data_IF_317703093155
#
_entry.id   IF_317703093155
#
_cell.length_a   1.000
_cell.length_b   1.000
_cell.length_c   1.000
_cell.angle_alpha   90.00
_cell.angle_beta   90.00
_cell.angle_gamma   90.00
#
_symmetry.space_group_name_H-M   'P 1'
#
loop_
_entity.id
_entity.type
_entity.pdbx_description
1 polymer ?
#
# COMPACT_ATOMS: atom_id res chain seq x y z
N UNK A 1 17.84 15.46 33.62
CA UNK A 1 17.66 16.78 32.39
C UNK A 1 18.92 16.66 31.49
N UNK A 2 20.52 16.42 31.75
CA UNK A 2 21.34 15.68 30.84
C UNK A 2 20.87 14.74 29.33
N UNK A 3 20.63 13.57 29.92
CA UNK A 3 20.19 12.18 29.48
C UNK A 3 19.14 13.05 28.11
N UNK A 4 17.94 13.53 28.82
CA UNK A 4 16.95 13.99 27.77
C UNK A 4 17.22 14.74 27.01
N UNK A 5 18.23 15.69 27.07
CA UNK A 5 18.86 16.77 26.28
C UNK A 5 19.21 15.93 24.88
N UNK A 6 20.21 15.18 25.38
CA UNK A 6 20.68 14.28 24.41
C UNK A 6 20.10 13.43 23.45
N UNK A 7 19.12 12.88 24.28
CA UNK A 7 17.74 11.99 23.74
C UNK A 7 17.08 12.97 22.23
N UNK A 8 16.83 14.28 22.79
CA UNK A 8 16.22 15.09 21.97
C UNK A 8 17.20 15.92 20.91
N UNK A 9 18.36 16.22 21.01
CA UNK A 9 19.45 16.18 20.19
C UNK A 9 19.63 15.21 18.73
N UNK A 10 19.43 13.97 19.99
CA UNK A 10 19.98 12.54 18.85
C UNK A 10 18.33 12.45 17.58
N UNK A 11 17.38 12.85 18.27
CA UNK A 11 16.05 12.64 17.41
C UNK A 11 16.12 13.90 16.62
N UNK A 12 16.49 15.09 16.68
CA UNK A 12 16.92 16.00 15.97
C UNK A 12 17.67 16.49 14.62
N UNK A 13 19.01 15.43 15.07
CA UNK A 13 19.62 15.02 13.86
C UNK A 13 19.66 14.06 12.90
N UNK A 14 18.63 12.96 13.46
CA UNK A 14 17.87 12.19 12.41
C UNK A 14 17.12 12.75 11.53
N UNK A 15 16.11 13.94 12.08
CA UNK A 15 15.40 14.43 11.01
C UNK A 15 16.01 15.02 9.71
N UNK A 16 17.07 15.60 9.60
CA UNK A 16 17.60 16.39 9.06
C UNK A 16 17.94 15.86 7.60
N UNK A 17 18.18 14.17 7.82
CA UNK A 17 18.75 13.08 6.49
C UNK A 17 17.14 12.53 5.38
N UNK A 18 16.32 13.51 5.99
CA UNK A 18 14.94 12.85 5.00
C UNK A 18 15.02 14.60 4.12
N UNK A 19 15.31 14.25 3.09
CA UNK A 19 15.05 15.28 1.82
C UNK A 19 15.04 14.14 0.97
N UNK A 20 14.25 13.32 0.54
CA UNK A 20 14.11 12.85 -0.51
C UNK A 20 12.50 13.63 -1.71
N UNK A 21 13.28 15.04 -1.81
CA UNK A 21 12.57 15.32 -2.79
C UNK A 21 12.20 15.36 -4.51
N UNK A 22 11.82 14.39 -4.54
CA UNK A 22 11.51 13.81 -6.04
C UNK A 22 9.99 14.82 -6.94
N UNK A 23 11.19 16.08 -7.44
CA UNK A 23 10.20 17.33 -8.25
C UNK A 23 10.25 16.44 -9.69
N UNK A 24 9.83 15.17 -9.66
CA UNK A 24 9.59 14.52 -10.78
C UNK A 24 8.75 15.83 -11.91
N UNK A 25 8.37 16.56 -12.69
CA UNK A 25 7.48 16.83 -13.65
C UNK A 25 7.46 15.41 -14.60
N UNK A 26 5.38 15.19 -14.00
CA UNK A 26 5.34 13.62 -14.93
C UNK A 26 5.41 14.58 -16.57
N UNK A 27 6.06 15.11 -16.95
CA UNK A 27 6.19 15.55 -18.56
C UNK A 27 5.87 13.85 -19.67
N UNK A 28 4.96 13.19 -20.06
CA UNK A 28 4.88 12.23 -20.59
C UNK A 28 5.01 13.17 -22.30
N UNK A 29 6.67 13.19 -22.35
CA UNK A 29 7.42 13.49 -23.83
C UNK A 29 6.64 12.44 -24.63
N UNK A 30 5.98 12.54 -25.37
CA UNK A 30 5.94 11.75 -26.47
C UNK A 30 6.52 11.58 -27.71
N UNK A 31 7.77 10.74 -27.35
CA UNK A 31 8.72 10.98 -28.50
C UNK A 31 9.17 9.19 -28.20
N UNK A 32 8.45 8.78 -29.34
CA UNK A 32 8.85 6.59 -30.03
C UNK A 32 10.25 7.14 -30.24
N UNK A 33 10.37 5.32 -29.64
CA UNK A 33 11.34 4.80 -30.06
C UNK A 33 12.97 5.03 -29.30
N UNK A 34 13.03 5.62 -28.11
CA UNK A 34 13.72 5.14 -27.02
C UNK A 34 13.93 3.89 -26.68
N UNK A 35 15.03 3.24 -26.72
CA UNK A 35 14.83 1.78 -26.23
C UNK A 35 15.68 2.34 -24.56
N UNK A 36 14.08 1.73 -23.45
CA UNK A 36 14.03 1.52 -22.30
C UNK A 36 15.62 1.35 -22.25
N UNK A 37 16.53 1.82 -21.58
CA UNK A 37 18.02 1.43 -21.22
C UNK A 37 17.59 0.78 -19.68
N UNK A 38 17.35 -0.76 -19.60
CA UNK A 38 17.76 -1.67 -18.56
C UNK A 38 18.98 -2.34 -18.68
N UNK A 39 19.56 -1.77 -17.63
CA UNK A 39 20.89 -2.29 -17.32
C UNK A 39 20.86 -3.62 -16.57
N UNK A 40 19.88 -4.45 -16.28
CA UNK A 40 19.83 -5.68 -15.83
C UNK A 40 18.78 -6.43 -16.70
N UNK A 41 18.15 -6.43 -17.92
CA UNK A 41 17.19 -6.65 -18.91
C UNK A 41 17.31 -8.49 -19.04
N UNK A 42 18.49 -8.86 -19.07
CA UNK A 42 18.40 -10.19 -18.92
C UNK A 42 17.97 -11.23 -17.97
N UNK A 43 18.30 -10.63 -16.59
CA UNK A 43 18.17 -10.66 -15.15
C UNK A 43 16.35 -10.55 -14.83
N UNK A 44 16.01 -9.43 -15.58
CA UNK A 44 14.37 -9.64 -15.19
C UNK A 44 13.94 -10.43 -16.10
N UNK A 45 13.93 -10.43 -17.32
CA UNK A 45 13.34 -11.40 -18.44
C UNK A 45 13.62 -12.37 -17.65
N UNK A 46 14.78 -13.20 -17.05
CA UNK A 46 14.61 -14.52 -16.74
C UNK A 46 13.79 -14.60 -15.36
N UNK A 47 13.65 -13.62 -14.48
CA UNK A 47 12.51 -13.96 -13.52
C UNK A 47 11.12 -13.50 -13.74
N UNK A 48 10.99 -12.98 -15.15
CA UNK A 48 10.30 -12.69 -15.51
C UNK A 48 9.11 -14.34 -16.49
N UNK A 49 10.00 -14.37 -16.80
CA UNK A 49 9.85 -16.09 -17.21
C UNK A 49 9.11 -16.92 -16.75
N UNK A 50 10.25 -16.62 -15.18
CA UNK A 50 10.27 -17.87 -14.19
C UNK A 50 8.63 -17.74 -13.64
N UNK A 51 8.15 -16.51 -13.27
CA UNK A 51 6.99 -16.06 -12.62
C UNK A 51 6.19 -16.03 -13.55
N UNK A 52 6.12 -15.92 -14.86
CA UNK A 52 5.33 -16.59 -15.82
C UNK A 52 4.78 -18.10 -16.13
N UNK A 53 5.97 -19.05 -15.77
CA UNK A 53 5.79 -20.07 -15.39
C UNK A 53 5.18 -20.44 -14.11
N UNK A 54 5.47 -20.31 -13.42
CA UNK A 54 4.52 -20.71 -11.72
C UNK A 54 3.29 -19.34 -11.98
N UNK A 55 2.77 -18.54 -12.54
CA UNK A 55 1.80 -18.43 -12.60
C UNK A 55 0.53 -19.18 -13.76
N UNK A 56 1.34 -19.99 -14.78
CA UNK A 56 0.51 -20.83 -15.36
C UNK A 56 0.34 -22.07 -14.84
N UNK A 57 1.09 -22.88 -13.84
CA UNK A 57 0.93 -23.78 -13.14
C UNK A 57 0.44 -23.78 -11.92
N UNK A 58 0.41 -22.36 -10.95
CA UNK A 58 0.02 -22.56 -9.38
C UNK A 58 -1.16 -21.35 -9.17
N UNK A 59 -0.81 -19.81 -9.69
CA UNK A 59 -1.45 -19.01 -9.53
C UNK A 59 -2.24 -18.71 -10.16
N UNK A 60 -2.40 -19.12 -11.67
CA UNK A 60 -3.52 -18.88 -12.40
C UNK A 60 -4.98 -19.68 -11.64
N UNK A 61 -4.42 -21.18 -11.85
CA UNK A 61 -5.09 -22.20 -11.71
C UNK A 61 -5.91 -21.82 -10.40
N UNK A 62 -5.37 -21.26 -9.04
CA UNK A 62 -5.64 -21.15 -7.95
C UNK A 62 -6.51 -19.88 -7.74
N UNK A 63 -6.07 -19.10 -8.56
CA UNK A 63 -7.30 -17.59 -8.54
C UNK A 63 -8.21 -17.79 -9.72
N UNK A 64 -8.76 -18.83 -10.26
CA UNK A 64 -9.48 -19.64 -11.22
C UNK A 64 -10.49 -20.63 -10.14
N UNK A 65 -9.99 -21.26 -9.17
CA UNK A 65 -10.49 -21.80 -8.45
C UNK A 65 -11.55 -20.60 -7.36
N UNK A 66 -10.60 -19.69 -6.69
CA UNK A 66 -11.19 -19.05 -5.95
C UNK A 66 -12.33 -17.84 -6.81
N UNK A 67 -12.04 -17.20 -7.68
CA UNK A 67 -12.92 -17.14 -8.52
C UNK A 67 -14.65 -18.04 -9.01
N UNK A 68 -14.52 -18.81 -8.56
CA UNK A 68 -15.58 -19.97 -7.77
C UNK A 68 -16.77 -19.43 -7.26
N UNK A 69 -16.21 -18.95 -6.21
CA UNK A 69 -16.70 -18.47 -5.64
C UNK A 69 -17.66 -17.81 -4.63
N UNK A 70 -18.78 -17.42 -3.97
CA UNK A 70 -19.85 -16.36 -4.31
C UNK A 70 -19.00 -15.22 -3.60
N UNK A 71 -19.69 -14.39 -4.63
CA UNK A 71 -19.60 -13.08 -4.50
C UNK A 71 -18.77 -12.32 -3.14
N UNK A 72 -20.43 -12.43 -2.20
CA UNK A 72 -19.99 -12.27 -0.56
C UNK A 72 -18.53 -12.81 -0.11
N UNK A 73 -18.04 -13.87 -0.25
CA UNK A 73 -17.07 -14.17 0.15
C UNK A 73 -15.68 -13.37 0.04
N UNK A 74 -15.79 -13.14 -1.51
CA UNK A 74 -14.82 -12.76 -2.31
C UNK A 74 -14.87 -11.13 -1.42
N UNK A 75 -15.46 -10.28 -1.59
CA UNK A 75 -15.85 -9.22 -1.52
C UNK A 75 -15.40 -8.99 -0.18
N UNK A 76 -15.71 -9.76 0.94
CA UNK A 76 -15.20 -10.05 2.58
C UNK A 76 -13.83 -10.15 2.73
N UNK A 77 -13.67 -10.90 1.55
CA UNK A 77 -12.01 -11.36 1.62
C UNK A 77 -11.47 -9.93 1.35
N UNK A 78 -11.63 -9.22 0.12
CA UNK A 78 -11.35 -7.85 0.02
C UNK A 78 -11.29 -7.21 0.85
N UNK A 79 -12.43 -6.80 1.44
CA UNK A 79 -12.59 -5.58 2.66
C UNK A 79 -11.63 -6.27 3.77
N UNK A 80 -10.98 -7.61 3.92
CA UNK A 80 -10.21 -7.70 5.25
C UNK A 80 -8.56 -7.50 4.84
N UNK A 81 -8.45 -7.00 3.57
CA UNK A 81 -7.11 -7.76 3.07
C UNK A 81 -6.85 -5.83 2.78
N UNK A 82 -7.67 -4.94 2.74
CA UNK A 82 -8.24 -3.79 2.65
C UNK A 82 -8.01 -2.71 4.03
N UNK A 83 -8.65 -3.73 5.04
CA UNK A 83 -8.55 -3.20 6.15
C UNK A 83 -6.81 -3.78 6.59
N UNK A 84 -6.24 -4.88 6.60
CA UNK A 84 -5.36 -4.99 7.27
C UNK A 84 -4.00 -3.86 6.11
N UNK A 85 -4.04 -3.86 5.35
CA UNK A 85 -3.20 -2.77 4.62
C UNK A 85 -3.11 -1.35 5.16
N UNK A 86 -4.33 -0.65 5.83
CA UNK A 86 -4.27 0.02 6.90
C UNK A 86 -3.24 0.06 7.89
N UNK A 87 -2.94 -0.78 8.38
CA UNK A 87 -1.74 -0.95 9.32
C UNK A 87 -0.43 -0.65 8.42
N UNK A 88 -0.50 -0.03 7.60
CA UNK A 88 0.87 0.00 6.85
C UNK A 88 0.85 1.29 6.58
N UNK A 89 -0.71 1.51 5.74
CA UNK A 89 -0.79 3.07 5.13
C UNK A 89 -0.94 4.01 6.10
N UNK A 90 -1.68 3.57 7.58
CA UNK A 90 -1.21 4.44 8.47
C UNK A 90 0.23 5.26 8.72
N UNK A 91 0.94 4.79 9.12
CA UNK A 91 1.95 4.67 9.73
C UNK A 91 2.93 6.01 8.60
N UNK A 92 2.68 5.63 7.32
CA UNK A 92 3.04 6.23 6.30
C UNK A 92 2.58 7.19 5.93
N UNK A 93 1.12 7.65 6.09
CA UNK A 93 0.21 8.97 6.06
C UNK A 93 1.24 9.68 7.13
N UNK A 94 1.15 9.21 8.16
CA UNK A 94 1.74 10.26 9.45
C UNK A 94 2.92 10.42 9.50
N UNK A 95 3.90 9.74 8.80
CA UNK A 95 5.28 10.03 8.28
C UNK A 95 5.54 10.88 7.36
N UNK A 96 4.19 11.19 6.33
CA UNK A 96 4.34 11.45 5.12
C UNK A 96 3.76 13.15 5.47
N UNK A 97 3.25 13.67 6.85
CA UNK A 97 2.49 14.32 7.52
C UNK A 97 1.05 14.84 6.80
N UNK A 98 0.47 13.61 6.61
CA UNK A 98 -1.00 13.65 6.09
C UNK A 98 -1.70 13.31 7.09
N UNK A 99 -2.07 13.87 8.14
CA UNK A 99 -2.74 13.68 9.86
C UNK A 99 -4.15 13.30 9.18
N UNK A 100 -4.80 14.12 7.89
CA UNK A 100 -6.44 14.07 7.97
C UNK A 100 -6.56 12.77 7.31
N UNK A 101 -5.36 12.29 6.35
CA UNK A 101 -5.68 11.12 5.91
C UNK A 101 -5.72 10.07 6.17
N UNK A 102 -4.50 10.32 7.39
CA UNK A 102 -4.12 9.13 8.42
C UNK A 102 -5.11 8.86 10.06
N UNK A 103 -5.89 9.45 9.94
CA UNK A 103 -7.03 10.21 10.77
C UNK A 103 -8.77 9.00 10.37
N UNK A 104 -8.71 9.24 9.26
CA UNK A 104 -9.81 9.04 8.39
C UNK A 104 -9.42 7.36 8.14
N UNK A 105 -8.40 7.06 7.36
CA UNK A 105 -7.63 5.15 7.63
C UNK A 105 -7.67 4.45 9.22
N UNK A 106 -7.43 5.46 10.23
CA UNK A 106 -7.20 4.66 11.42
C UNK A 106 -8.84 4.60 12.35
N UNK A 107 -9.56 5.48 11.76
CA UNK A 107 -11.34 5.24 11.72
C UNK A 107 -12.19 4.38 11.27
N UNK A 108 -11.49 4.09 10.11
CA UNK A 108 -12.08 3.23 9.30
C UNK A 108 -11.16 1.85 9.61
N UNK A 109 -10.50 1.74 9.84
CA UNK A 109 -9.75 0.62 10.71
C UNK A 109 -10.26 0.26 11.72
N UNK A 110 -10.60 1.10 12.88
CA UNK A 110 -11.20 0.82 13.95
C UNK A 110 -12.78 0.00 13.72
N UNK A 111 -13.48 1.00 12.75
CA UNK A 111 -14.64 0.81 12.90
C UNK A 111 -15.15 -0.64 12.01
N UNK A 112 -14.68 -0.84 11.04
CA UNK A 112 -13.89 -2.37 9.99
C UNK A 112 -13.51 -2.90 11.00
N UNK A 113 -12.76 -3.23 11.88
CA UNK A 113 -12.31 -4.34 12.79
C UNK A 113 -13.29 -4.53 13.95
N UNK A 114 -14.13 -3.61 14.29
CA UNK A 114 -15.09 -3.71 15.89
C UNK A 114 -16.18 -4.57 15.17
N UNK A 115 -17.11 -3.07 14.32
CA UNK A 115 -18.73 -3.54 13.87
C UNK A 115 -18.28 -4.21 12.42
N UNK A 116 -17.94 -4.29 11.81
CA UNK A 116 -17.06 -4.59 10.48
C UNK A 116 -16.76 -6.18 10.48
N UNK A 117 -16.36 -6.92 12.15
CA UNK A 117 -16.11 -8.21 12.04
C UNK A 117 -15.00 -8.29 11.53
N UNK A 118 -13.89 -7.90 12.08
CA UNK A 118 -12.18 -8.10 11.75
C UNK A 118 -12.20 -7.64 10.23
N UNK A 119 -13.34 -6.27 9.32
CA UNK A 119 -13.27 -5.72 8.40
C UNK A 119 -13.72 -6.36 7.13
N UNK A 120 -14.74 -8.13 7.64
CA UNK A 120 -15.39 -8.65 6.36
C UNK A 120 -16.71 -7.94 5.86
N UNK A 121 -16.66 -6.60 6.62
CA UNK A 121 -17.40 -5.60 6.23
C UNK A 121 -17.30 -4.33 5.99
N UNK A 122 -17.57 -3.56 5.32
CA UNK A 122 -17.03 -2.18 5.51
C UNK A 122 -17.94 -1.14 5.90
N UNK A 123 -18.01 -1.25 7.43
CA UNK A 123 -19.08 -0.34 8.02
C UNK A 123 -18.76 0.94 8.02
N UNK A 124 -17.62 1.08 7.98
CA UNK A 124 -17.14 2.77 8.10
C UNK A 124 -17.66 3.38 6.90
N UNK A 125 -17.39 2.63 5.34
CA UNK A 125 -18.39 3.24 4.23
C UNK A 125 -19.66 3.85 4.63
N UNK A 126 -20.30 2.65 5.16
CA UNK A 126 -21.87 3.06 5.57
C UNK A 126 -22.24 3.74 6.21
N UNK A 127 -20.92 3.92 7.22
CA UNK A 127 -21.31 5.24 8.04
C UNK A 127 -20.40 6.62 7.66
N UNK A 128 -20.20 6.69 5.93
CA UNK A 128 -20.21 8.24 5.15
C UNK A 128 -18.66 8.29 5.55
N UNK A 129 -17.90 7.35 6.06
CA UNK A 129 -16.43 7.85 5.77
C UNK A 129 -16.20 7.40 4.46
N UNK A 130 -14.91 8.50 4.24
CA UNK A 130 -14.87 8.18 2.77
C UNK A 130 -14.20 6.80 2.20
N UNK A 131 -13.75 7.19 0.82
CA UNK A 131 -13.15 6.17 0.40
C UNK A 131 -11.61 5.52 0.94
N UNK A 132 -11.28 4.50 1.01
CA UNK A 132 -10.06 4.05 1.63
C UNK A 132 -8.80 4.55 0.27
N UNK A 133 -7.79 5.30 0.25
CA UNK A 133 -6.87 5.76 -0.21
C UNK A 133 -5.93 5.31 0.18
N UNK A 134 -4.68 4.70 -1.18
CA UNK A 134 -3.90 3.56 -0.44
C UNK A 134 -2.62 4.85 -1.35
N UNK A 135 -1.89 4.83 -0.27
CA UNK A 135 -0.50 5.53 -0.44
C UNK A 135 0.51 4.73 -0.99
N UNK A 136 0.15 3.34 -1.16
CA UNK A 136 1.25 2.50 -2.04
C UNK A 136 0.56 1.20 -3.59
#
# INVERSE_FOLDING_TARGET
MKRILILIFISSFLSVSVYAGSDGSNELSKKSDASVKDCFEGLNRGIFALNQGLDKVIFKPVAKAYRVLPAPVRTGTSNVLVNLSSLITIPNNVLQGEFKTAGVNVGRFVINTTVGILGIFDAAKKMGFSEYEKED
#
